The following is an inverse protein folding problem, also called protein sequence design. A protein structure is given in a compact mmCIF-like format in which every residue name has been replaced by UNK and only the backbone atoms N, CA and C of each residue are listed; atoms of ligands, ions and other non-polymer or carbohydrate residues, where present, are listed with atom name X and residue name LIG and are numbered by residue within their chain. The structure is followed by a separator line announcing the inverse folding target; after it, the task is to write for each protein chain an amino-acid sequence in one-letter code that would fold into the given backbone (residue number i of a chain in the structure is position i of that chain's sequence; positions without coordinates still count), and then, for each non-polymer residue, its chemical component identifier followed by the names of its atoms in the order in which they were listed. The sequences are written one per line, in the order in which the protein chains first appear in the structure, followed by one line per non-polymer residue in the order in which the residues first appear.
data_IF_019272845982
#
_entry.id   IF_019272845982
#
_cell.length_a   1.000
_cell.length_b   1.000
_cell.length_c   1.000
_cell.angle_alpha   90.00
_cell.angle_beta   90.00
_cell.angle_gamma   90.00
#
_symmetry.space_group_name_H-M   'P 1'
#
loop_
_entity.id
_entity.type
_entity.pdbx_description
1 polymer ?
#
# COMPACT_ATOMS: atom_id res chain seq x y z
N UNK A 1 -20.97 -3.50 8.32
CA UNK A 1 -19.55 -3.55 7.74
C UNK A 1 -18.98 -2.38 8.34
N UNK A 2 -17.48 -2.62 9.09
CA UNK A 2 -16.76 -1.73 9.70
C UNK A 2 -15.34 -1.88 8.57
N UNK A 3 -15.51 -0.50 8.23
CA UNK A 3 -14.02 -0.10 7.38
C UNK A 3 -12.74 -0.33 7.87
N UNK A 4 -12.22 -1.33 7.07
CA UNK A 4 -10.29 -2.11 7.89
C UNK A 4 -9.89 -0.51 6.70
N UNK A 5 -8.76 0.10 7.44
CA UNK A 5 -7.36 0.29 6.83
C UNK A 5 -6.15 -0.17 6.76
N UNK A 6 -5.36 -0.54 6.31
CA UNK A 6 -4.52 -1.31 5.68
C UNK A 6 -3.52 -0.52 5.43
N UNK A 7 -2.67 -0.20 5.59
CA UNK A 7 -1.20 0.61 5.21
C UNK A 7 0.19 -0.42 4.96
N UNK A 8 0.58 -0.36 3.92
CA UNK A 8 1.64 -1.05 3.55
C UNK A 8 2.85 -0.18 3.25
N UNK A 9 4.08 -0.31 3.87
CA UNK A 9 5.12 0.33 3.71
C UNK A 9 6.27 -0.51 2.72
N UNK A 10 6.98 0.14 2.25
CA UNK A 10 8.07 -1.01 1.62
C UNK A 10 7.40 -2.02 0.50
N UNK A 11 6.16 -1.90 -0.22
CA UNK A 11 5.55 -2.45 -1.02
C UNK A 11 6.19 -3.81 -1.35
N UNK A 12 7.37 -3.42 -2.29
CA UNK A 12 8.09 -4.75 -2.68
C UNK A 12 8.07 -5.38 -2.10
N UNK A 13 8.34 -5.80 -0.29
CA UNK A 13 8.61 -6.88 0.69
C UNK A 13 7.10 -7.55 0.27
N UNK A 14 6.20 -6.83 -0.24
CA UNK A 14 4.96 -7.95 -0.09
C UNK A 14 4.05 -8.03 -1.80
N UNK A 15 4.67 -7.65 -2.50
CA UNK A 15 4.40 -7.23 -4.04
C UNK A 15 4.46 -8.48 -4.29
N UNK A 16 3.31 -9.95 -3.98
CA UNK A 16 3.27 -11.35 -4.40
C UNK A 16 1.76 -10.92 -5.65
N UNK A 17 1.73 -11.85 -6.24
CA UNK A 17 0.58 -11.91 -7.58
C UNK A 17 -0.68 -12.65 -6.56
N UNK A 18 -0.38 -13.14 -5.15
CA UNK A 18 -1.99 -13.42 -4.04
C UNK A 18 -2.34 -11.81 -3.81
N UNK A 19 -1.36 -10.51 -3.61
CA UNK A 19 -1.82 -9.75 -2.87
C UNK A 19 -1.70 -8.27 -3.75
N UNK A 20 -2.00 -9.04 -5.26
CA UNK A 20 -2.53 -7.79 -6.27
C UNK A 20 -4.00 -8.54 -6.91
N UNK A 21 -4.18 -9.75 -6.22
CA UNK A 21 -5.65 -10.37 -6.09
C UNK A 21 -6.53 -9.89 -5.18
N UNK A 22 -5.59 -9.43 -3.94
CA UNK A 22 -6.10 -8.97 -2.71
C UNK A 22 -6.55 -7.13 -2.82
N UNK A 23 -5.70 -6.60 -3.38
CA UNK A 23 -5.83 -5.47 -4.62
C UNK A 23 -7.62 -5.38 -5.41
N UNK A 24 -7.43 -6.24 -5.98
CA UNK A 24 -8.83 -6.46 -7.12
C UNK A 24 -10.00 -6.54 -6.18
N UNK A 25 -9.76 -7.41 -5.27
CA UNK A 25 -11.10 -7.28 -4.15
C UNK A 25 -11.20 -6.61 -2.84
N UNK A 26 -10.48 -6.07 -2.84
CA UNK A 26 -10.30 -5.10 -1.39
C UNK A 26 -11.92 -4.50 -1.26
N UNK A 27 -12.73 -4.14 -2.40
CA UNK A 27 -13.76 -3.31 -2.27
C UNK A 27 -15.08 -4.52 -1.30
N UNK A 28 -14.59 -5.40 -1.48
CA UNK A 28 -15.44 -6.64 -1.44
C UNK A 28 -15.34 -6.62 0.15
N UNK A 29 -13.99 -6.51 0.65
CA UNK A 29 -13.98 -6.57 2.40
C UNK A 29 -13.87 -5.44 2.89
N UNK A 30 -14.48 -4.27 2.58
CA UNK A 30 -14.55 -2.79 2.91
C UNK A 30 -12.85 -2.70 3.48
N UNK A 31 -11.89 -3.15 2.51
CA UNK A 31 -10.76 -2.72 3.16
C UNK A 31 -10.15 -1.56 2.21
N UNK A 32 -10.06 -0.78 3.06
CA UNK A 32 -8.88 0.36 2.15
C UNK A 32 -7.33 0.21 2.58
N UNK A 33 -6.62 0.02 1.20
CA UNK A 33 -4.90 -0.38 0.97
C UNK A 33 -4.89 1.33 0.47
N UNK A 34 -3.77 1.82 1.48
CA UNK A 34 -2.37 2.37 1.33
C UNK A 34 -1.34 2.01 1.09
N UNK A 35 -0.09 2.07 -0.25
CA UNK A 35 0.84 1.68 -0.63
C UNK A 35 1.65 2.13 -0.80
N UNK A 36 2.78 2.26 0.03
CA UNK A 36 3.74 3.10 -0.36
C UNK A 36 5.05 2.45 -0.75
N UNK A 37 6.15 3.19 -2.14
CA UNK A 37 6.79 2.14 -2.60
C UNK A 37 7.37 3.15 -2.88
N UNK A 38 8.83 2.52 -3.34
CA UNK A 38 10.48 3.53 -3.72
C UNK A 38 10.67 3.46 -5.34
N UNK A 39 10.90 2.46 -5.80
CA UNK A 39 11.12 2.04 -7.27
C UNK A 39 10.16 0.91 -8.01
N UNK A 40 9.60 1.58 -8.74
CA UNK A 40 8.88 0.83 -9.58
C UNK A 40 8.96 -0.67 -10.52
N UNK A 41 10.34 -0.80 -10.75
CA UNK A 41 11.44 -1.68 -11.49
C UNK A 41 10.86 -2.74 -10.60
N UNK A 42 11.25 -2.85 -9.04
CA UNK A 42 11.00 -4.36 -8.35
C UNK A 42 9.43 -4.69 -7.92
N UNK A 43 8.57 -4.33 -8.87
CA UNK A 43 7.54 -4.75 -9.11
C UNK A 43 7.24 -5.46 -10.21
N UNK A 44 6.96 -6.85 -9.98
CA UNK A 44 6.55 -7.46 -11.28
C UNK A 44 5.36 -7.17 -12.43
N UNK A 45 5.26 -6.99 -13.31
CA UNK A 45 4.17 -6.67 -14.54
C UNK A 45 2.86 -6.39 -14.16
N UNK A 46 2.45 -7.44 -13.89
CA UNK A 46 1.36 -7.84 -13.22
C UNK A 46 0.76 -7.15 -12.06
N UNK A 47 1.70 -7.05 -10.85
CA UNK A 47 1.33 -5.88 -9.96
C UNK A 47 1.37 -4.63 -9.97
N UNK A 48 2.04 -4.13 -10.90
CA UNK A 48 2.05 -2.93 -11.48
C UNK A 48 0.72 -2.68 -12.58
N UNK A 49 0.32 -3.03 -13.23
CA UNK A 49 -0.96 -3.26 -13.68
C UNK A 49 -2.02 -3.19 -13.31
N UNK A 50 -2.22 -4.19 -12.10
CA UNK A 50 -3.34 -4.35 -11.23
C UNK A 50 -2.93 -2.93 -10.15
N UNK A 51 -1.74 -3.13 -9.37
CA UNK A 51 -1.97 -1.30 -8.67
C UNK A 51 -2.93 -0.13 -9.62
N UNK A 52 -1.86 0.12 -10.78
CA UNK A 52 -2.23 1.16 -11.02
C UNK A 52 -3.72 1.08 -12.37
N UNK A 53 -4.36 0.05 -12.18
CA UNK A 53 -5.63 -0.13 -12.91
C UNK A 53 -6.97 -0.05 -11.41
N UNK A 54 -6.36 -0.11 -10.34
CA UNK A 54 -7.65 -0.54 -9.07
C UNK A 54 -7.25 1.09 -8.48
N UNK A 55 -6.32 1.82 -8.10
CA UNK A 55 -5.48 2.76 -7.05
C UNK A 55 -6.58 3.94 -7.87
N UNK A 56 -7.40 4.48 -6.91
CA UNK A 56 -8.72 5.31 -6.80
C UNK A 56 -7.81 6.79 -6.57
N UNK A 57 -6.73 6.67 -6.06
CA UNK A 57 -5.83 7.88 -5.78
C UNK A 57 -4.50 7.28 -5.79
N UNK A 58 -3.46 8.46 -6.58
CA UNK A 58 -2.15 8.33 -7.09
C UNK A 58 -1.47 9.57 -6.58
N UNK A 59 -0.36 9.20 -5.04
CA UNK A 59 0.61 10.50 -4.68
C UNK A 59 1.99 10.14 -5.35
N UNK A 60 2.45 11.08 -6.12
CA UNK A 60 4.18 10.58 -6.47
C UNK A 60 5.06 12.01 -5.73
N UNK A 61 6.21 11.30 -5.38
CA UNK A 61 6.74 12.54 -5.07
C UNK A 61 8.05 12.18 -6.45
N UNK A 62 9.24 13.25 -6.20
CA UNK A 62 10.28 13.34 -7.12
C UNK A 62 10.47 11.97 -7.23
N UNK A 63 10.74 11.15 -8.38
CA UNK A 63 11.46 9.81 -8.76
C UNK A 63 12.70 10.23 -10.05
N UNK A 64 13.12 9.20 -10.10
CA UNK A 64 13.86 8.90 -11.74
C UNK A 64 13.29 8.85 -13.11
N UNK A 65 13.95 8.76 -14.19
CA UNK A 65 13.75 8.98 -15.10
C UNK A 65 12.68 7.65 -15.49
N UNK A 66 13.21 6.66 -15.33
CA UNK A 66 12.58 5.18 -15.32
C UNK A 66 11.14 5.15 -14.77
N UNK A 67 10.92 5.72 -13.62
CA UNK A 67 9.24 5.75 -13.02
C UNK A 67 8.40 6.60 -13.26
N UNK A 68 9.27 8.08 -13.91
CA UNK A 68 8.39 9.20 -13.98
C UNK A 68 7.82 8.84 -15.27
N UNK A 69 8.57 8.16 -16.68
CA UNK A 69 7.36 7.63 -17.92
C UNK A 69 5.99 7.45 -17.14
N UNK A 70 6.25 6.14 -16.54
CA UNK A 70 4.96 5.43 -16.27
C UNK A 70 4.09 6.24 -15.16
N UNK A 71 4.34 7.10 -14.31
CA UNK A 71 3.99 7.94 -13.84
C UNK A 71 3.31 9.23 -14.74
N UNK A 72 3.73 9.60 -15.57
CA UNK A 72 3.41 11.01 -16.26
C UNK A 72 2.50 10.19 -17.48
N UNK A 73 1.83 8.96 -17.90
CA UNK A 73 1.11 8.65 -18.34
C UNK A 73 -0.11 8.67 -17.33
N UNK A 74 -0.26 8.41 -16.39
CA UNK A 74 -1.36 8.95 -15.35
C UNK A 74 -1.81 9.93 -14.51
N UNK A 75 -0.80 11.09 -15.06
CA UNK A 75 -0.59 12.04 -14.75
C UNK A 75 -1.31 13.10 -16.14
N UNK A 76 -1.53 13.05 -17.20
CA UNK A 76 -1.42 13.43 -18.52
C UNK A 76 -2.96 13.81 -18.33
N UNK A 77 -3.26 14.87 -19.39
CA UNK A 77 -2.60 15.64 -19.99
C UNK A 77 -1.85 16.93 -19.29
N UNK A 78 -1.87 17.08 -17.47
CA UNK A 78 -1.00 18.02 -16.81
C UNK A 78 0.16 17.77 -16.65
N UNK A 79 0.54 16.82 -16.31
CA UNK A 79 2.48 17.12 -16.00
C UNK A 79 3.00 15.84 -16.97
N UNK A 80 4.04 16.04 -17.29
CA UNK A 80 5.11 15.47 -17.91
C UNK A 80 6.02 14.65 -17.41
N UNK A 81 6.97 13.66 -17.80
CA UNK A 81 7.98 12.88 -16.78
C UNK A 81 9.22 14.35 -16.28
N UNK A 82 9.34 15.04 -17.34
CA UNK A 82 10.38 15.97 -16.97
C UNK A 82 9.87 16.57 -15.59
N UNK A 83 8.19 17.03 -15.60
CA UNK A 83 8.12 17.54 -14.08
C UNK A 83 8.11 16.71 -13.05
N UNK A 84 7.91 15.79 -13.15
CA UNK A 84 8.55 14.86 -11.75
C UNK A 84 9.40 14.66 -11.39
N UNK A 85 10.34 14.44 -12.40
CA UNK A 85 11.85 14.21 -12.57
C UNK A 85 12.60 15.77 -11.31
N UNK A 86 11.96 16.48 -11.64
CA UNK A 86 12.25 18.03 -11.12
C UNK A 86 11.82 18.80 -9.71
N UNK A 87 10.91 17.60 -9.33
CA UNK A 87 10.10 17.88 -8.37
C UNK A 87 10.79 18.48 -6.67
N UNK A 88 10.78 19.33 -6.07
CA UNK A 88 11.16 20.28 -4.96
C UNK A 88 11.31 18.88 -3.81
N UNK A 89 11.76 18.87 -2.76
CA UNK A 89 11.90 18.14 -1.34
C UNK A 89 10.02 18.54 -1.18
N UNK A 90 9.88 17.66 -1.02
CA UNK A 90 8.35 17.83 0.38
C UNK A 90 7.51 18.46 -1.18
N UNK A 91 7.42 18.33 -2.48
CA UNK A 91 6.49 18.14 -3.11
C UNK A 91 6.05 17.15 -3.84
N UNK A 92 4.87 17.45 -4.28
CA UNK A 92 3.98 15.83 -5.02
C UNK A 92 3.29 16.26 -6.06
N UNK A 93 3.26 15.51 -6.73
CA UNK A 93 1.68 15.56 -8.03
C UNK A 93 0.65 14.46 -7.08
N UNK A 94 -0.45 14.97 -7.47
CA UNK A 94 -1.47 13.98 -6.96
C UNK A 94 -2.93 13.65 -7.96
N UNK A 95 -3.01 12.66 -8.37
CA UNK A 95 -4.35 12.49 -8.91
C UNK A 95 -5.74 11.38 -8.15
N UNK A 96 -6.63 11.97 -7.44
CA UNK A 96 -7.78 11.31 -6.70
C UNK A 96 -8.82 11.54 -7.52
N UNK A 97 -9.58 10.53 -6.95
CA UNK A 97 -11.22 10.10 -7.01
C UNK A 97 -11.40 11.09 -5.81
N UNK A 98 -12.58 12.03 -6.06
CA UNK A 98 -13.45 12.40 -4.87
C UNK A 98 -15.29 12.61 -5.40
N UNK A 99 -15.82 11.80 -4.22
CA UNK A 99 -16.92 11.37 -4.69
C UNK A 99 -17.41 10.33 -5.78
N UNK A 100 -16.55 9.59 -6.33
CA UNK A 100 -16.43 9.11 -7.17
C UNK A 100 -15.95 9.16 -8.74
N UNK A 101 -15.77 10.59 -8.98
CA UNK A 101 -15.14 10.95 -9.75
C UNK A 101 -13.73 11.23 -9.70
N UNK A 102 -12.88 10.80 -11.06
CA UNK A 102 -11.21 11.18 -11.11
C UNK A 102 -11.37 12.51 -11.20
N UNK A 103 -10.08 13.49 -10.41
CA UNK A 103 -10.16 14.50 -11.08
C UNK A 103 -9.02 15.23 -11.91
N UNK A 104 -8.82 16.47 -12.24
CA UNK A 104 -7.49 16.57 -12.89
C UNK A 104 -6.28 16.11 -11.92
N UNK A 105 -4.83 15.82 -11.90
CA UNK A 105 -4.05 15.66 -11.57
C UNK A 105 -3.37 17.36 -10.66
N UNK A 106 -3.31 17.27 -10.02
CA UNK A 106 -2.86 18.92 -8.72
C UNK A 106 -1.31 18.55 -8.61
N UNK A 107 -0.54 19.87 -8.13
CA UNK A 107 0.38 20.10 -7.12
C UNK A 107 0.11 20.46 -5.82
N UNK A 108 1.24 19.56 -5.14
CA UNK A 108 0.78 20.00 -3.69
C UNK A 108 2.54 19.97 -3.50
N UNK A 109 2.15 20.44 -1.76
CA UNK A 109 3.77 20.29 -0.63
C UNK A 109 2.99 19.72 0.70
N UNK A 110 3.60 19.10 0.86
CA UNK A 110 3.54 18.42 2.67
C UNK A 110 3.26 19.58 3.54
N UNK A 111 2.21 19.45 4.40
CA UNK A 111 2.68 20.00 5.92
C UNK A 111 4.17 19.87 7.01
N UNK A 112 4.72 21.23 7.07
CA UNK A 112 5.58 20.76 8.26
C UNK A 112 4.87 20.46 9.54
N UNK A 113 4.94 18.91 9.75
CA UNK A 113 4.66 19.02 11.07
C UNK A 113 5.57 18.60 12.41
N UNK A 114 5.72 19.58 13.02
CA UNK A 114 6.28 19.80 14.31
C UNK A 114 6.75 18.22 15.17
N UNK A 115 7.96 17.77 15.33
CA UNK A 115 7.90 16.67 16.18
C UNK A 115 7.09 16.77 17.62
N UNK A 116 6.05 16.02 17.82
CA UNK A 116 5.64 16.02 19.78
C UNK A 116 6.45 16.23 20.34
N UNK A 117 6.73 17.09 20.58
CA UNK A 117 6.92 17.42 22.68
C UNK A 117 7.09 16.19 23.36
N UNK A 118 5.89 15.49 23.53
CA UNK A 118 5.88 14.17 24.18
C UNK A 118 5.88 12.76 23.38
N UNK A 119 6.18 11.86 23.90
CA UNK A 119 6.37 10.47 23.06
C UNK A 119 5.55 10.18 23.73
N UNK A 120 4.20 9.62 22.64
CA UNK A 120 3.34 8.47 22.77
C UNK A 120 3.17 7.34 22.03
N UNK A 121 4.44 6.58 21.55
CA UNK A 121 5.10 5.72 20.73
C UNK A 121 4.53 4.31 21.45
N UNK A 122 5.16 4.26 23.24
CA UNK A 122 5.15 3.29 23.85
C UNK A 122 3.37 2.91 24.34
N UNK A 123 2.76 3.81 24.74
CA UNK A 123 1.48 4.13 25.18
C UNK A 123 0.45 3.44 23.88
N UNK A 124 0.88 3.90 22.28
CA UNK A 124 0.13 3.51 21.01
C UNK A 124 0.46 1.96 21.02
N UNK A 125 1.82 1.78 21.12
CA UNK A 125 2.02 0.47 20.70
C UNK A 125 1.67 -0.73 21.65
N UNK A 126 1.49 -0.37 22.96
CA UNK A 126 0.74 -1.42 24.06
C UNK A 126 -0.91 -0.85 23.72
N UNK A 127 -1.31 -0.33 24.14
CA UNK A 127 -3.11 0.10 23.42
C UNK A 127 -3.41 -0.72 22.44
N UNK A 128 -2.43 -0.67 20.96
CA UNK A 128 -2.66 -1.61 19.54
C UNK A 128 -2.59 -2.63 19.92
N UNK A 129 -1.62 -3.30 20.89
CA UNK A 129 -1.35 -5.18 21.34
C UNK A 129 -2.35 -5.09 22.26
N UNK A 130 -3.35 -4.64 22.82
CA UNK A 130 -4.43 -4.74 23.63
C UNK A 130 -5.42 -4.83 22.80
N UNK A 131 -5.95 -4.41 21.79
CA UNK A 131 -7.23 -3.91 21.28
C UNK A 131 -7.27 -5.33 19.88
N UNK A 132 -5.76 -4.73 18.80
CA UNK A 132 -5.87 -5.26 17.41
C UNK A 132 -5.15 -6.40 17.55
N UNK A 133 -4.27 -7.08 18.15
CA UNK A 133 -3.53 -8.32 18.35
C UNK A 133 -4.04 -9.41 19.10
N UNK A 134 -3.88 -10.53 18.81
CA UNK A 134 -3.95 -11.93 19.67
C UNK A 134 -2.39 -12.55 19.37
N UNK A 135 -2.81 -13.79 20.73
CA UNK A 135 -1.15 -14.16 20.85
C UNK A 135 -0.69 -14.98 19.39
N UNK A 136 0.24 -15.31 19.16
CA UNK A 136 0.99 -16.00 17.72
C UNK A 136 0.54 -17.75 17.76
N UNK A 137 0.18 -18.15 18.99
CA UNK A 137 -0.68 -19.26 19.54
C UNK A 137 -2.09 -19.72 19.30
N UNK A 138 -2.16 -18.41 19.79
CA UNK A 138 -4.12 -18.52 19.74
C UNK A 138 -4.07 -18.10 18.10
N UNK A 139 -3.75 -17.73 17.57
CA UNK A 139 -3.72 -17.36 15.95
C UNK A 139 -3.61 -18.48 15.24
N UNK A 140 -2.40 -18.89 15.15
CA UNK A 140 -2.17 -20.60 15.02
C UNK A 140 -2.75 -21.75 15.37
N UNK A 141 -3.50 -21.47 16.43
CA UNK A 141 -5.05 -22.74 16.58
C UNK A 141 -5.95 -22.15 15.53
N UNK A 142 -6.20 -21.26 15.51
CA UNK A 142 -7.48 -20.34 14.95
C UNK A 142 -7.14 -20.90 13.01
N UNK A 143 -6.08 -20.90 12.75
CA UNK A 143 -5.96 -21.14 11.41
C UNK A 143 -6.17 -22.66 11.29
N UNK A 144 -5.36 -23.28 11.82
CA UNK A 144 -5.33 -24.79 11.75
C UNK A 144 -6.79 -25.18 11.85
N UNK A 145 -7.88 -24.59 12.74
CA UNK A 145 -9.25 -25.02 12.63
C UNK A 145 -10.15 -24.89 11.48
N UNK A 146 -9.68 -23.50 10.86
CA UNK A 146 -9.94 -23.27 9.59
C UNK A 146 -9.88 -23.78 8.36
N UNK A 147 -8.48 -24.61 8.80
CA UNK A 147 -8.08 -25.68 7.79
C UNK A 147 -8.87 -26.56 7.74
N UNK A 148 -8.57 -27.21 9.08
CA UNK A 148 -9.62 -28.67 9.12
C UNK A 148 -10.93 -28.64 8.94
N UNK A 149 -11.88 -27.56 8.65
CA UNK A 149 -13.23 -27.05 9.00
C UNK A 149 -13.76 -26.49 7.17
N UNK A 150 -12.13 -26.09 6.15
CA UNK A 150 -12.51 -26.06 5.06
C UNK A 150 -11.59 -26.49 3.75
N UNK A 151 -12.22 -27.98 3.63
CA UNK A 151 -11.59 -28.71 2.13
C UNK A 151 -12.10 -27.79 1.12
N UNK A 152 -11.11 -26.52 1.37
CA UNK A 152 -11.21 -25.95 -0.49
C UNK A 152 -9.90 -26.45 -0.69
N UNK A 153 -9.84 -27.21 -2.08
CA UNK A 153 -8.44 -27.98 -3.11
C UNK A 153 -7.72 -26.98 -3.19
N UNK A 154 -6.59 -27.17 -2.16
CA UNK A 154 -5.19 -26.37 -2.62
C UNK A 154 -4.75 -26.54 -3.78
N UNK A 155 -4.52 -25.51 -4.27
CA UNK A 155 -3.53 -25.14 -5.74
C UNK A 155 -3.16 -24.05 -5.20
N UNK A 156 -1.95 -24.12 -4.85
CA UNK A 156 -1.09 -23.16 -5.02
C UNK A 156 0.31 -22.97 -4.06
N UNK A 157 1.99 -23.03 -4.49
CA UNK A 157 2.98 -23.29 -3.87
C UNK A 157 3.15 -23.49 -2.37
N UNK A 158 3.73 -24.70 -1.87
CA UNK A 158 4.51 -25.37 -0.74
C UNK A 158 5.24 -24.73 0.00
N UNK A 159 5.45 -22.77 -0.07
CA UNK A 159 6.44 -22.29 0.48
C UNK A 159 5.88 -21.04 1.11
N UNK A 160 6.09 -20.95 2.78
CA UNK A 160 5.53 -20.03 3.55
C UNK A 160 6.84 -19.00 2.81
N UNK A 161 6.41 -17.97 2.86
CA UNK A 161 7.08 -16.71 2.64
C UNK A 161 8.02 -16.50 4.17
N UNK A 162 9.19 -16.39 3.89
CA UNK A 162 10.15 -16.35 5.08
C UNK A 162 10.10 -14.22 5.02
N UNK A 163 9.46 -13.65 6.14
CA UNK A 163 9.28 -12.39 5.92
C UNK A 163 10.38 -11.96 6.89
N UNK A 164 11.27 -11.47 6.80
CA UNK A 164 12.73 -10.55 6.88
C UNK A 164 12.19 -9.58 8.34
N UNK A 165 12.49 -9.86 9.22
CA UNK A 165 12.55 -8.89 10.35
C UNK A 165 12.88 -7.50 10.05
N UNK A 166 11.59 -6.16 10.44
CA UNK A 166 11.70 -4.92 9.62
C UNK A 166 13.38 -4.64 10.43
N UNK A 167 13.76 -3.48 9.88
CA UNK A 167 15.18 -2.70 10.31
C UNK A 167 14.38 -1.55 11.29
N UNK A 168 14.57 -2.18 12.63
CA UNK A 168 14.15 -1.07 13.36
C UNK A 168 15.25 0.47 13.09
#
# INVERSE_FOLDING_TARGET
REDFYFYVDEFQNFATDTFAEILSEARKYALNLTIAHQYMGQLSGFVKKTVFGNVGSLISFRVGADDAAALAEEYTPIFKERDIINLGVREFYCKMSVDGEIREAFSARTLFVKKPEENFVPEIIENSRKERCESRKNVEEMLSKWDEAGEFEESGPEEDPVFEEPLI
#
